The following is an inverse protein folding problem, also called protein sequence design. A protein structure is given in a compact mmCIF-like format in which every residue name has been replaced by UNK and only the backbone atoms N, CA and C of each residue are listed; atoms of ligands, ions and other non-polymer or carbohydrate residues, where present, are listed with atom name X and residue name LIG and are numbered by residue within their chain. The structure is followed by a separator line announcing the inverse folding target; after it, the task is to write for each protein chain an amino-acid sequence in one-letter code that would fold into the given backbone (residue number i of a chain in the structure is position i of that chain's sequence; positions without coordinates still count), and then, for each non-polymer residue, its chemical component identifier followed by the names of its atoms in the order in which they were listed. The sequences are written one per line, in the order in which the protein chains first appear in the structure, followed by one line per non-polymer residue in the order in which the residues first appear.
data_IF_517400717607
#
_entry.id   IF_517400717607
#
_cell.length_a   1.000
_cell.length_b   1.000
_cell.length_c   1.000
_cell.angle_alpha   90.00
_cell.angle_beta   90.00
_cell.angle_gamma   90.00
#
_symmetry.space_group_name_H-M   'P 1'
#
loop_
_entity.id
_entity.type
_entity.pdbx_description
1 polymer ?
#
# COMPACT_ATOMS: atom_id res chain seq x y z
N UNK A 1 37.57 -61.34 -45.23
CA UNK A 1 37.66 -60.92 -46.04
C UNK A 1 37.22 -59.57 -45.90
N UNK A 2 38.36 -58.84 -46.36
CA UNK A 2 38.42 -56.71 -46.08
C UNK A 2 37.63 -56.55 -44.66
N UNK A 3 38.56 -55.69 -43.87
CA UNK A 3 38.07 -54.88 -42.80
C UNK A 3 37.98 -53.57 -43.30
N UNK A 4 37.27 -52.78 -42.99
CA UNK A 4 37.37 -51.13 -43.20
C UNK A 4 37.56 -50.47 -41.82
N UNK A 5 38.61 -49.92 -41.94
CA UNK A 5 38.81 -48.84 -40.52
C UNK A 5 38.53 -47.70 -41.10
N UNK A 6 37.45 -46.63 -40.72
CA UNK A 6 37.39 -45.74 -41.10
C UNK A 6 38.30 -44.11 -39.62
N UNK A 7 39.14 -43.63 -40.39
CA UNK A 7 39.93 -42.57 -39.57
C UNK A 7 38.85 -41.42 -38.83
N UNK A 8 38.58 -41.24 -37.90
CA UNK A 8 37.81 -39.86 -37.34
C UNK A 8 38.78 -39.18 -37.11
N UNK A 9 39.11 -37.97 -37.81
CA UNK A 9 39.45 -36.77 -37.74
C UNK A 9 38.59 -35.84 -36.77
N UNK A 10 39.55 -35.50 -35.34
CA UNK A 10 38.87 -34.63 -34.29
C UNK A 10 38.89 -33.26 -35.15
N UNK A 11 38.25 -32.46 -34.71
CA UNK A 11 38.07 -31.13 -35.10
C UNK A 11 37.32 -30.36 -33.46
N UNK A 12 38.69 -30.02 -33.12
CA UNK A 12 38.58 -29.59 -31.96
C UNK A 12 37.50 -27.81 -31.73
N UNK A 13 35.86 -27.78 -31.71
CA UNK A 13 35.55 -26.56 -31.56
C UNK A 13 35.47 -26.21 -30.14
N UNK A 14 36.56 -24.73 -30.54
CA UNK A 14 37.21 -23.94 -29.57
C UNK A 14 35.30 -23.19 -29.13
N UNK A 15 35.39 -23.49 -27.78
CA UNK A 15 33.76 -22.90 -26.97
C UNK A 15 34.20 -21.67 -26.11
N UNK A 16 33.73 -20.71 -27.28
CA UNK A 16 33.38 -19.44 -26.79
C UNK A 16 32.74 -19.29 -25.68
N UNK A 17 33.26 -19.03 -23.95
CA UNK A 17 32.41 -18.51 -22.97
C UNK A 17 31.36 -17.51 -23.43
N UNK A 18 30.35 -17.12 -23.28
CA UNK A 18 29.31 -15.74 -23.25
C UNK A 18 30.15 -14.86 -22.24
N UNK A 19 30.63 -13.50 -23.07
CA UNK A 19 31.46 -12.18 -22.16
C UNK A 19 29.64 -12.65 -20.86
N UNK A 20 30.42 -12.23 -19.59
CA UNK A 20 29.25 -11.94 -18.30
C UNK A 20 28.90 -10.49 -18.98
N UNK A 21 27.73 -10.41 -19.15
CA UNK A 21 27.22 -9.43 -18.69
C UNK A 21 27.34 -8.27 -17.95
N UNK A 22 27.96 -7.06 -18.42
CA UNK A 22 28.75 -6.10 -17.62
C UNK A 22 27.70 -5.77 -16.68
N UNK A 23 27.94 -5.39 -15.04
CA UNK A 23 26.54 -5.17 -14.77
C UNK A 23 26.31 -3.15 -14.71
N UNK A 24 25.33 -3.15 -15.15
CA UNK A 24 24.91 -2.08 -15.40
C UNK A 24 24.88 -1.20 -14.31
N UNK A 25 25.75 -0.12 -14.22
CA UNK A 25 25.81 1.09 -12.31
C UNK A 25 24.61 0.98 -12.48
N UNK A 26 23.96 1.34 -11.77
CA UNK A 26 23.21 1.72 -10.81
C UNK A 26 22.52 3.05 -11.67
N UNK A 27 21.42 3.61 -12.03
CA UNK A 27 21.39 4.71 -12.37
C UNK A 27 20.47 5.28 -11.71
N UNK A 28 21.12 6.16 -10.99
CA UNK A 28 20.76 7.17 -9.91
C UNK A 28 19.42 8.08 -10.35
N UNK A 29 18.25 7.68 -9.61
CA UNK A 29 17.27 8.68 -9.87
C UNK A 29 17.96 9.64 -9.65
N UNK A 30 17.80 11.19 -10.86
CA UNK A 30 17.02 12.17 -10.58
C UNK A 30 16.62 12.86 -9.23
N UNK A 31 17.28 13.81 -8.28
CA UNK A 31 16.40 14.55 -7.68
C UNK A 31 15.39 14.74 -8.11
N UNK A 32 14.12 13.80 -7.32
CA UNK A 32 12.45 14.30 -7.68
C UNK A 32 12.18 15.10 -6.30
N UNK A 33 11.86 16.68 -7.19
CA UNK A 33 11.10 17.40 -6.36
C UNK A 33 9.50 17.03 -5.91
N UNK A 34 8.64 17.33 -5.28
CA UNK A 34 7.82 17.05 -4.57
C UNK A 34 6.71 15.73 -5.70
N UNK A 35 6.31 15.09 -4.68
CA UNK A 35 6.03 13.82 -5.34
C UNK A 35 4.06 13.65 -5.44
N UNK A 36 4.28 13.99 -7.01
CA UNK A 36 2.68 14.40 -7.05
C UNK A 36 2.22 12.68 -7.70
N UNK A 37 1.12 12.17 -7.32
CA UNK A 37 0.95 10.85 -7.51
C UNK A 37 -0.49 10.09 -7.35
N UNK A 38 -0.56 9.58 -7.60
CA UNK A 38 -2.12 8.39 -7.55
C UNK A 38 -1.74 6.97 -6.81
N UNK A 39 -2.32 6.02 -6.10
CA UNK A 39 -1.85 4.84 -5.40
C UNK A 39 -2.97 3.96 -5.70
N UNK A 40 -2.62 2.56 -5.78
CA UNK A 40 -3.39 1.25 -5.75
C UNK A 40 -2.54 0.44 -5.01
N UNK A 41 -3.57 -0.72 -4.60
CA UNK A 41 -3.02 -1.86 -3.99
C UNK A 41 -3.12 -3.26 -4.93
N UNK A 42 -2.32 -4.10 -4.45
CA UNK A 42 -2.03 -5.10 -5.72
C UNK A 42 -3.77 -5.83 -5.22
N UNK A 43 -3.78 -6.58 -4.25
CA UNK A 43 -5.48 -6.92 -3.92
C UNK A 43 -6.42 -6.73 -4.37
N UNK A 44 -6.40 -5.14 -4.55
CA UNK A 44 -7.70 -4.56 -4.71
C UNK A 44 -7.78 -3.97 -6.66
N UNK A 45 -7.12 -4.26 -7.25
CA UNK A 45 -6.70 -4.14 -8.31
C UNK A 45 -6.29 -5.29 -9.42
N UNK A 46 -5.16 -5.67 -8.92
CA UNK A 46 -4.89 -6.91 -9.90
C UNK A 46 -5.41 -8.00 -10.28
N UNK A 47 -6.29 -8.25 -9.53
CA UNK A 47 -7.21 -9.33 -9.94
C UNK A 47 -6.09 -10.93 -9.34
N UNK A 48 -7.14 -12.32 -9.62
CA UNK A 48 -6.73 -13.33 -9.19
C UNK A 48 -5.80 -13.52 -8.56
N UNK A 49 -5.51 -12.97 -6.96
CA UNK A 49 -4.69 -13.07 -5.94
C UNK A 49 -5.06 -14.67 -5.28
N UNK A 50 -4.96 -15.98 -5.93
CA UNK A 50 -5.77 -16.93 -5.06
C UNK A 50 -4.83 -17.49 -3.97
N UNK A 51 -3.59 -17.06 -3.59
CA UNK A 51 -2.46 -17.39 -2.81
C UNK A 51 -2.44 -16.84 -1.71
N UNK A 52 -3.20 -15.58 -1.56
CA UNK A 52 -3.50 -14.53 -0.54
C UNK A 52 -4.35 -15.00 0.64
N UNK A 53 -3.86 -14.61 1.69
CA UNK A 53 -5.01 -14.98 2.95
C UNK A 53 -6.25 -14.10 2.46
N UNK A 54 -6.27 -13.00 1.50
CA UNK A 54 -7.74 -11.80 1.50
C UNK A 54 -8.24 -13.13 0.73
N UNK A 55 -7.69 -13.57 -0.25
CA UNK A 55 -8.57 -14.35 -1.17
C UNK A 55 -9.21 -15.86 -0.27
N UNK A 56 -8.41 -15.93 0.66
CA UNK A 56 -9.08 -17.16 1.11
C UNK A 56 -10.40 -16.72 1.97
N UNK A 57 -10.22 -15.87 2.79
CA UNK A 57 -11.02 -15.18 3.57
C UNK A 57 -12.65 -14.59 2.85
N UNK A 58 -12.32 -14.37 1.52
CA UNK A 58 -13.47 -13.81 0.80
C UNK A 58 -14.46 -15.20 -0.13
N UNK A 59 -13.43 -16.08 0.21
CA UNK A 59 -14.21 -17.28 -0.54
C UNK A 59 -15.25 -18.40 0.47
N UNK A 60 -14.59 -18.06 1.80
CA UNK A 60 -15.43 -19.40 3.17
C UNK A 60 -16.54 -18.33 2.86
N UNK A 61 -17.34 -19.32 4.09
CA UNK A 61 -18.75 -19.53 4.95
C UNK A 61 -19.00 -19.75 6.36
N UNK A 62 -18.93 -19.09 7.09
CA UNK A 62 -19.24 -17.93 7.36
C UNK A 62 -18.34 -17.11 6.49
N UNK A 63 -18.50 -16.03 6.10
CA UNK A 63 -17.96 -14.61 5.38
C UNK A 63 -17.72 -13.17 6.18
N UNK A 64 -16.71 -12.34 5.94
CA UNK A 64 -16.93 -11.00 5.81
C UNK A 64 -17.20 -10.31 4.99
N UNK A 65 -16.94 -9.90 3.72
CA UNK A 65 -16.71 -10.19 2.53
C UNK A 65 -18.33 -9.41 1.40
N UNK A 66 -18.93 -8.90 1.53
CA UNK A 66 -19.75 -8.37 0.36
C UNK A 66 -19.99 -9.07 -0.49
N UNK A 67 -18.76 -8.93 -1.23
CA UNK A 67 -18.28 -9.66 -2.20
C UNK A 67 -16.79 -9.95 -2.80
N UNK A 68 -16.63 -11.20 -2.95
CA UNK A 68 -15.22 -11.84 -3.92
C UNK A 68 -14.44 -10.75 -4.82
N UNK A 69 -13.23 -10.08 -4.49
CA UNK A 69 -12.15 -9.45 -4.93
C UNK A 69 -12.05 -10.31 -6.69
N UNK A 70 -12.54 -11.41 -7.21
CA UNK A 70 -12.18 -11.77 -8.30
C UNK A 70 -10.96 -11.32 -9.53
N UNK A 71 -11.77 -11.02 -10.74
CA UNK A 71 -10.41 -9.92 -11.20
C UNK A 71 -10.01 -8.59 -10.82
N UNK A 72 -10.88 -8.30 -9.74
CA UNK A 72 -10.55 -6.99 -9.56
C UNK A 72 -11.04 -5.90 -10.37
N UNK A 73 -9.45 -5.12 -10.91
CA UNK A 73 -9.29 -4.22 -12.19
C UNK A 73 -8.50 -4.74 -13.25
N UNK A 74 -8.25 -6.01 -13.19
CA UNK A 74 -7.43 -6.63 -14.08
C UNK A 74 -5.92 -6.02 -14.33
N UNK A 75 -5.71 -5.00 -13.65
CA UNK A 75 -4.58 -4.45 -13.35
C UNK A 75 -2.93 -5.53 -13.46
N UNK A 76 -3.39 -6.36 -13.12
CA UNK A 76 -2.29 -7.62 -13.34
C UNK A 76 -1.57 -7.43 -15.18
N UNK A 77 -2.79 -7.52 -15.87
CA UNK A 77 -2.66 -7.81 -17.12
C UNK A 77 -2.31 -5.68 -17.80
N UNK A 78 -3.42 -5.36 -17.36
CA UNK A 78 -3.37 -3.82 -17.62
C UNK A 78 -2.20 -2.67 -16.91
N UNK A 79 -1.69 -2.77 -16.16
CA UNK A 79 -0.77 -2.33 -15.27
C UNK A 79 -0.42 -0.86 -16.80
N UNK A 80 0.13 -1.62 -17.46
CA UNK A 80 1.01 -0.58 -18.79
C UNK A 80 -0.07 0.96 -18.99
N UNK A 81 -1.80 0.38 -19.17
CA UNK A 81 -2.62 1.12 -19.32
C UNK A 81 -2.75 1.86 -18.06
N UNK A 82 -3.26 1.71 -16.88
CA UNK A 82 -2.83 2.12 -15.63
C UNK A 82 -1.77 3.57 -15.59
N UNK A 83 -0.33 2.75 -15.90
CA UNK A 83 0.77 3.78 -16.03
C UNK A 83 0.69 5.15 -16.93
N UNK A 84 0.09 4.71 -17.93
CA UNK A 84 -0.51 5.41 -18.87
C UNK A 84 -1.13 7.23 -19.11
N UNK A 85 -2.26 6.17 -18.35
CA UNK A 85 -3.36 7.28 -17.19
C UNK A 85 -2.53 8.33 -16.30
N UNK A 86 -1.65 7.51 -15.53
CA UNK A 86 -1.32 8.27 -14.60
C UNK A 86 -0.37 9.35 -15.09
N UNK A 87 0.22 8.74 -16.31
CA UNK A 87 1.31 10.01 -16.63
C UNK A 87 0.34 11.02 -17.74
N UNK A 88 -0.36 10.47 -18.25
CA UNK A 88 -1.40 11.46 -19.11
C UNK A 88 -1.99 12.44 -17.98
N UNK A 89 -2.50 12.10 -16.95
CA UNK A 89 -2.36 13.18 -15.93
C UNK A 89 -1.59 14.29 -15.13
N UNK A 90 -0.52 13.71 -16.08
CA UNK A 90 0.55 14.91 -15.94
C UNK A 90 1.47 14.53 -14.22
N UNK A 91 1.07 13.36 -13.77
CA UNK A 91 1.43 13.39 -12.56
C UNK A 91 3.40 12.47 -12.63
N UNK A 92 3.80 12.65 -11.45
CA UNK A 92 5.37 12.19 -11.67
C UNK A 92 5.49 10.81 -10.88
N UNK A 93 4.39 10.49 -9.70
CA UNK A 93 4.75 9.35 -9.56
C UNK A 93 3.66 8.44 -8.86
N UNK A 94 3.61 6.95 -9.27
CA UNK A 94 2.93 5.82 -9.32
C UNK A 94 3.23 4.92 -8.03
N UNK A 95 1.97 4.83 -6.98
CA UNK A 95 2.48 4.03 -5.32
C UNK A 95 1.62 3.15 -6.13
N UNK A 96 1.77 1.80 -5.70
CA UNK A 96 1.58 0.50 -6.06
C UNK A 96 2.09 -0.74 -4.91
N UNK A 97 1.37 -1.84 -4.60
CA UNK A 97 1.76 -3.02 -4.10
C UNK A 97 2.06 -3.81 -4.72
N UNK A 98 3.39 -4.64 -4.17
CA UNK A 98 3.94 -5.77 -4.50
C UNK A 98 3.17 -7.23 -4.18
N UNK A 99 2.84 -8.12 -4.52
CA UNK A 99 2.43 -8.98 -3.61
C UNK A 99 2.83 -9.95 -3.41
N UNK A 100 3.34 -10.00 -1.65
CA UNK A 100 4.10 -11.42 -1.21
C UNK A 100 3.83 -12.74 -1.37
N UNK A 101 2.03 -12.91 -1.53
CA UNK A 101 1.35 -14.23 -2.31
C UNK A 101 1.68 -14.36 -3.46
N UNK A 102 2.38 -13.75 -4.70
CA UNK A 102 2.31 -14.43 -5.64
C UNK A 102 4.07 -14.59 -5.38
N UNK A 103 4.88 -13.55 -5.37
CA UNK A 103 6.11 -13.95 -5.37
C UNK A 103 6.76 -15.21 -4.68
N UNK A 104 5.81 -15.46 -3.38
CA UNK A 104 6.18 -16.38 -2.54
C UNK A 104 5.07 -17.67 -2.38
N UNK A 105 4.19 -18.00 -3.38
CA UNK A 105 2.75 -18.60 -2.88
C UNK A 105 3.15 -19.90 -1.76
N UNK A 106 4.43 -20.69 -1.70
CA UNK A 106 4.24 -21.02 -0.94
C UNK A 106 5.82 -20.88 -0.43
N UNK A 107 6.04 -21.11 1.20
CA UNK A 107 6.96 -21.58 1.84
C UNK A 107 8.20 -21.54 1.50
N UNK A 108 8.85 -20.50 1.08
CA UNK A 108 10.68 -20.92 0.54
C UNK A 108 10.37 -21.05 -1.03
N UNK A 109 9.31 -20.92 -1.84
CA UNK A 109 9.20 -21.23 -2.97
C UNK A 109 9.10 -19.78 -3.76
N UNK A 110 9.96 -18.67 -4.61
CA UNK A 110 10.46 -18.41 -4.94
C UNK A 110 9.73 -18.24 -6.69
N UNK A 111 8.62 -17.49 -6.86
CA UNK A 111 8.25 -17.65 -8.21
C UNK A 111 9.12 -16.53 -9.23
N UNK A 112 9.96 -16.67 -9.77
CA UNK A 112 11.00 -15.74 -10.74
C UNK A 112 9.82 -14.82 -11.47
N UNK A 113 8.86 -15.85 -12.25
CA UNK A 113 7.60 -14.88 -13.06
C UNK A 113 7.02 -13.94 -12.32
N UNK A 114 6.30 -13.96 -11.54
CA UNK A 114 6.25 -12.95 -10.58
C UNK A 114 6.88 -11.43 -10.15
N UNK A 115 8.64 -12.15 -9.89
CA UNK A 115 9.29 -11.02 -9.95
C UNK A 115 9.16 -10.09 -11.00
N UNK A 116 9.76 -11.38 -12.24
CA UNK A 116 9.38 -10.46 -13.99
C UNK A 116 8.84 -9.76 -13.87
N UNK A 117 7.56 -10.18 -13.36
CA UNK A 117 5.85 -9.26 -13.85
C UNK A 117 6.26 -7.65 -13.77
N UNK A 118 6.61 -7.85 -11.79
CA UNK A 118 6.85 -6.61 -11.23
C UNK A 118 8.09 -5.80 -11.35
N UNK A 119 8.92 -6.48 -12.03
CA UNK A 119 9.91 -6.13 -12.82
C UNK A 119 9.85 -4.85 -14.12
N UNK A 120 9.02 -5.65 -15.12
CA UNK A 120 8.02 -4.95 -16.26
C UNK A 120 7.59 -3.96 -15.83
N UNK A 121 6.66 -4.09 -14.66
CA UNK A 121 5.75 -2.67 -14.05
C UNK A 121 6.76 -1.58 -13.18
N UNK A 122 7.82 -1.88 -13.08
CA UNK A 122 8.48 -0.79 -12.26
C UNK A 122 9.66 -0.03 -13.76
N UNK A 123 9.64 -1.11 -14.52
CA UNK A 123 10.47 -0.56 -16.03
C UNK A 123 9.60 0.08 -16.59
N UNK A 124 8.31 -0.24 -16.98
CA UNK A 124 7.24 0.59 -17.49
C UNK A 124 6.84 2.01 -16.89
N UNK A 125 7.10 1.97 -15.39
CA UNK A 125 6.54 3.25 -14.77
C UNK A 125 8.06 4.12 -14.88
N UNK A 126 9.19 3.65 -15.09
CA UNK A 126 10.39 4.51 -15.37
C UNK A 126 10.47 4.73 -17.11
N UNK A 127 10.31 3.91 -17.69
CA UNK A 127 10.21 4.59 -19.04
C UNK A 127 8.95 5.89 -19.69
N UNK A 128 7.95 5.84 -18.82
CA UNK A 128 7.00 6.64 -18.76
C UNK A 128 7.51 7.89 -17.99
N UNK A 129 8.85 7.73 -17.54
CA UNK A 129 9.15 9.36 -16.66
C UNK A 129 8.36 9.23 -15.16
N UNK A 130 7.76 8.04 -14.85
CA UNK A 130 7.21 8.37 -13.13
C UNK A 130 8.27 7.03 -12.57
N UNK A 131 7.54 7.72 -11.02
CA UNK A 131 8.87 7.33 -10.02
C UNK A 131 8.23 6.22 -9.22
N UNK A 132 8.97 5.07 -9.21
CA UNK A 132 7.86 3.98 -8.96
C UNK A 132 7.88 3.78 -7.23
N UNK A 133 6.19 3.96 -6.36
CA UNK A 133 7.21 4.30 -4.78
C UNK A 133 6.13 3.14 -4.83
N UNK A 134 6.70 1.89 -3.96
CA UNK A 134 6.63 0.63 -4.23
C UNK A 134 6.06 0.25 -2.74
N UNK A 135 4.93 -0.20 -2.45
CA UNK A 135 4.35 -0.76 -1.05
C UNK A 135 4.77 -2.55 -0.71
N UNK A 136 5.81 -3.26 0.32
CA UNK A 136 5.78 -4.10 0.23
C UNK A 136 4.93 -4.80 0.71
N UNK A 137 3.98 -4.29 1.81
CA UNK A 137 2.79 -4.90 2.41
C UNK A 137 1.40 -4.29 2.56
N UNK A 138 0.48 -4.72 1.59
CA UNK A 138 -0.45 -3.76 1.90
C UNK A 138 -1.96 -4.61 2.29
N UNK A 139 -1.56 -4.94 3.83
CA UNK A 139 -2.71 -5.91 4.27
C UNK A 139 -2.40 -6.85 4.15
N UNK A 140 -2.17 -7.42 2.93
CA UNK A 140 -2.50 -9.05 2.56
C UNK A 140 -0.97 -9.67 2.65
N UNK A 141 -1.42 -10.97 3.27
CA UNK A 141 -0.12 -12.12 3.05
C UNK A 141 -0.42 -13.43 2.55
N UNK A 142 1.03 -13.99 2.25
CA UNK A 142 0.54 -15.75 2.00
C UNK A 142 -0.31 -16.44 2.71
N UNK A 143 -1.29 -17.03 2.17
CA UNK A 143 -2.29 -18.13 2.87
C UNK A 143 -1.19 -18.67 3.71
N UNK A 144 0.07 -19.55 3.33
CA UNK A 144 0.53 -20.28 4.07
C UNK A 144 1.08 -19.49 5.16
N UNK A 145 1.48 -18.03 5.80
CA UNK A 145 2.12 -17.34 6.20
C UNK A 145 0.67 -17.06 7.41
N UNK A 146 -0.54 -17.00 6.92
CA UNK A 146 -1.68 -16.71 7.76
C UNK A 146 -1.75 -18.48 8.49
N UNK A 147 -1.86 -19.26 7.72
CA UNK A 147 -2.22 -20.54 8.62
C UNK A 147 -1.15 -21.01 9.66
N UNK A 148 0.03 -20.25 9.24
CA UNK A 148 1.34 -20.50 10.53
C UNK A 148 1.04 -19.38 11.54
N UNK A 149 -0.11 -18.90 11.94
CA UNK A 149 -0.33 -17.49 12.96
C UNK A 149 0.00 -16.43 12.05
N UNK A 150 0.35 -15.75 11.24
CA UNK A 150 0.86 -14.61 10.70
C UNK A 150 1.33 -13.46 11.48
N UNK A 151 1.09 -12.51 11.69
CA UNK A 151 1.52 -11.36 12.44
C UNK A 151 1.26 -11.72 13.91
N UNK A 152 0.78 -12.85 14.92
CA UNK A 152 0.73 -12.80 15.57
C UNK A 152 1.92 -13.81 16.53
N UNK A 153 3.05 -14.34 15.45
CA UNK A 153 3.73 -15.40 15.61
C UNK A 153 5.57 -14.76 15.13
N UNK A 154 6.07 -14.19 16.14
CA UNK A 154 7.41 -13.48 15.90
C UNK A 154 8.60 -14.70 15.27
N UNK A 155 8.35 -15.87 15.40
CA UNK A 155 9.14 -16.78 14.65
C UNK A 155 8.79 -16.56 12.58
N UNK A 156 7.65 -15.70 12.31
CA UNK A 156 7.11 -15.77 11.03
C UNK A 156 8.14 -14.48 10.71
N UNK A 157 8.73 -13.21 11.67
CA UNK A 157 9.37 -12.35 11.30
C UNK A 157 10.41 -12.74 9.95
N UNK A 158 11.11 -13.76 10.22
CA UNK A 158 12.05 -13.92 9.17
C UNK A 158 11.86 -14.44 7.95
N UNK A 159 10.82 -14.51 7.80
CA UNK A 159 9.55 -14.78 6.22
C UNK A 159 9.62 -13.90 5.92
N UNK A 160 9.29 -12.79 6.35
CA UNK A 160 9.01 -11.04 6.01
C UNK A 160 9.97 -10.50 5.04
N UNK A 161 11.30 -10.34 6.13
CA UNK A 161 12.44 -9.76 6.17
C UNK A 161 13.22 -10.49 5.04
N UNK A 162 12.85 -11.95 4.92
CA UNK A 162 13.30 -12.80 3.53
C UNK A 162 12.56 -12.64 2.16
N UNK A 163 11.04 -12.15 2.27
CA UNK A 163 10.91 -11.81 1.35
C UNK A 163 11.12 -10.32 1.01
N UNK A 164 11.24 -9.57 1.70
CA UNK A 164 11.74 -7.86 1.22
C UNK A 164 12.96 -7.98 0.92
N UNK A 165 13.91 -8.67 1.49
CA UNK A 165 15.53 -8.95 0.99
C UNK A 165 15.22 -9.33 -0.53
N UNK A 166 14.44 -10.39 -0.54
CA UNK A 166 14.35 -10.70 -2.14
C UNK A 166 14.07 -10.34 -3.24
N UNK A 167 12.57 -9.48 -2.94
CA UNK A 167 12.15 -8.54 -3.33
C UNK A 167 13.12 -7.24 -4.11
N UNK A 168 14.00 -6.72 -3.28
CA UNK A 168 15.00 -5.63 -3.65
C UNK A 168 15.83 -6.15 -4.15
N UNK A 169 16.78 -7.19 -3.97
CA UNK A 169 17.63 -8.19 -4.77
C UNK A 169 17.43 -7.65 -6.24
N UNK A 170 15.73 -8.34 -6.30
CA UNK A 170 15.17 -8.26 -7.87
C UNK A 170 14.93 -7.20 -8.28
N UNK A 171 14.42 -6.33 -7.30
CA UNK A 171 13.52 -4.92 -8.19
C UNK A 171 14.15 -3.80 -7.30
N UNK A 172 14.76 -3.50 -6.93
CA UNK A 172 15.53 -2.48 -6.09
C UNK A 172 15.84 -1.16 -6.63
N UNK A 173 16.60 -1.82 -7.74
CA UNK A 173 17.44 -0.90 -8.99
C UNK A 173 16.23 -0.17 -9.60
N UNK A 174 15.22 -0.48 -9.52
CA UNK A 174 14.24 0.23 -10.47
C UNK A 174 13.27 1.14 -9.28
N UNK A 175 13.15 1.10 -7.99
CA UNK A 175 12.37 1.39 -7.03
C UNK A 175 12.88 2.81 -6.53
N UNK A 176 11.72 3.76 -6.24
CA UNK A 176 12.18 5.42 -5.82
C UNK A 176 11.72 4.97 -5.18
N UNK A 177 10.50 5.23 -4.13
CA UNK A 177 10.75 5.31 -2.54
C UNK A 177 10.21 3.43 -2.29
N UNK A 178 10.17 3.10 -1.05
CA UNK A 178 10.01 2.25 -0.31
C UNK A 178 8.80 2.13 0.85
N UNK A 179 7.71 1.05 1.21
CA UNK A 179 6.96 1.64 2.36
C UNK A 179 7.08 -0.54 2.39
N UNK A 180 7.72 -0.25 3.99
CA UNK A 180 7.46 -1.53 4.42
C UNK A 180 6.20 -2.62 4.49
N UNK A 181 5.28 -1.59 5.37
CA UNK A 181 3.85 -1.36 6.16
C UNK A 181 3.32 -0.63 5.35
N UNK A 182 1.78 -1.07 4.73
CA UNK A 182 0.76 0.09 4.46
C UNK A 182 -0.35 0.01 5.91
N UNK A 183 -0.56 0.98 6.48
CA UNK A 183 -1.38 0.86 8.09
C UNK A 183 -1.34 -0.12 8.95
N UNK A 184 -0.13 -0.29 9.32
CA UNK A 184 0.10 -1.42 10.70
C UNK A 184 -0.74 -1.59 11.74
N UNK A 185 -1.03 -0.06 12.03
CA UNK A 185 -1.90 0.73 13.24
C UNK A 185 -3.45 0.52 12.69
N UNK A 186 -3.82 0.13 11.63
CA UNK A 186 -4.96 0.19 11.39
C UNK A 186 -6.33 -0.92 11.78
N UNK A 187 -5.59 -2.09 12.43
CA UNK A 187 -6.36 -2.94 13.06
C UNK A 187 -6.73 -2.59 14.73
N UNK A 188 -5.59 -1.80 15.14
CA UNK A 188 -5.83 -1.15 16.57
C UNK A 188 -6.89 -0.23 16.59
N UNK A 189 -6.63 0.73 15.26
CA UNK A 189 -7.89 1.59 15.35
C UNK A 189 -8.95 1.26 15.26
N UNK A 190 -9.36 0.45 14.21
CA UNK A 190 -10.82 0.06 13.92
C UNK A 190 -11.27 -1.35 15.02
N UNK A 191 -10.48 -1.05 16.36
CA UNK A 191 -11.08 -1.73 17.83
C UNK A 191 -11.85 -0.40 18.23
N UNK A 192 -11.25 0.62 18.30
CA UNK A 192 -12.47 1.83 19.05
C UNK A 192 -13.33 2.18 17.84
N UNK A 193 -13.87 1.38 17.29
CA UNK A 193 -15.21 1.58 16.26
C UNK A 193 -16.24 0.92 16.81
N UNK A 194 -17.36 0.81 17.43
CA UNK A 194 -18.22 0.00 18.12
C UNK A 194 -18.67 -0.72 17.02
N UNK A 195 -18.81 -0.52 15.79
CA UNK A 195 -19.48 -1.53 15.25
C UNK A 195 -18.20 -2.66 14.84
N UNK A 196 -16.94 -2.43 15.24
CA UNK A 196 -15.99 -3.55 14.40
C UNK A 196 -16.34 -4.37 15.73
N UNK A 197 -16.12 -4.00 16.95
CA UNK A 197 -16.65 -4.71 18.45
C UNK A 197 -17.66 -5.79 18.08
N UNK A 198 -18.59 -5.27 17.34
CA UNK A 198 -19.91 -6.08 16.96
C UNK A 198 -19.84 -7.35 16.36
N UNK A 199 -18.51 -6.86 15.72
CA UNK A 199 -18.51 -7.99 14.21
C UNK A 199 -17.40 -9.23 14.85
N UNK A 200 -16.86 -8.80 15.81
CA UNK A 200 -15.21 -9.64 16.19
C UNK A 200 -15.78 -11.18 16.40
N UNK A 201 -17.15 -11.50 16.81
CA UNK A 201 -17.67 -13.45 16.81
C UNK A 201 -17.61 -13.55 15.13
N UNK A 202 -18.16 -12.81 14.44
CA UNK A 202 -18.08 -13.20 12.73
C UNK A 202 -17.33 -13.27 12.27
N UNK A 203 -15.92 -12.42 12.44
CA UNK A 203 -14.55 -12.58 12.01
C UNK A 203 -13.86 -14.00 12.60
N UNK A 204 -14.15 -14.04 13.88
CA UNK A 204 -13.60 -15.62 14.42
C UNK A 204 -13.90 -16.63 13.80
N UNK A 205 -15.63 -16.67 13.62
CA UNK A 205 -16.02 -17.41 12.86
C UNK A 205 -15.69 -17.51 11.30
N UNK A 206 -15.42 -16.55 10.83
CA UNK A 206 -14.94 -16.58 9.21
C UNK A 206 -13.22 -17.13 9.07
N UNK A 207 -12.24 -16.70 10.18
CA UNK A 207 -11.24 -16.83 10.29
C UNK A 207 -11.37 -18.52 10.64
N UNK A 208 -12.02 -18.88 11.33
CA UNK A 208 -11.80 -21.24 11.75
C UNK A 208 -12.62 -21.44 10.35
N UNK A 209 -13.35 -20.96 9.27
CA UNK A 209 -13.85 -20.87 8.45
C UNK A 209 -12.36 -21.39 6.99
N UNK A 210 -11.88 -20.03 7.14
CA UNK A 210 -10.32 -19.97 6.39
C UNK A 210 -8.96 -21.39 6.51
N UNK A 211 -9.11 -21.16 8.56
CA UNK A 211 -8.60 -22.24 8.76
C UNK A 211 -8.65 -23.71 8.29
N UNK A 212 -9.90 -24.14 7.92
CA UNK A 212 -10.36 -25.35 7.68
C UNK A 212 -9.95 -25.56 6.10
N UNK A 213 -10.28 -24.58 5.47
CA UNK A 213 -10.28 -24.38 3.93
C UNK A 213 -9.01 -24.62 3.55
N UNK A 214 -8.28 -24.52 4.11
CA UNK A 214 -6.55 -24.58 3.74
C UNK A 214 -5.81 -25.37 4.69
N UNK A 215 -6.37 -26.20 5.46
CA UNK A 215 -5.75 -27.26 6.02
C UNK A 215 -5.06 -27.05 7.38
N UNK A 216 -4.87 -25.65 7.76
CA UNK A 216 -4.35 -25.39 8.98
C UNK A 216 -5.06 -25.32 10.07
N UNK A 217 -4.66 -25.26 11.53
CA UNK A 217 -5.46 -25.07 12.03
C UNK A 217 -5.74 -24.16 12.93
N UNK A 218 -5.39 -23.14 12.52
CA UNK A 218 -5.46 -21.31 13.11
C UNK A 218 -5.18 -20.65 11.54
N UNK A 219 -5.94 -19.90 11.34
CA UNK A 219 -5.66 -18.61 10.50
C UNK A 219 -5.46 -17.08 10.64
N UNK A 220 -4.75 -16.38 10.54
CA UNK A 220 -4.64 -14.96 11.22
C UNK A 220 -4.65 -13.79 10.04
N UNK A 221 -5.43 -13.32 9.86
CA UNK A 221 -5.48 -12.22 8.68
C UNK A 221 -5.43 -10.49 9.22
N UNK A 222 -4.97 -10.02 8.59
CA UNK A 222 -5.40 -8.90 8.60
C UNK A 222 -6.85 -7.93 8.40
N UNK A 223 -7.89 -7.31 9.12
CA UNK A 223 -7.34 -6.92 10.45
C UNK A 223 -7.25 -7.62 11.34
N UNK A 224 -8.10 -9.02 11.59
CA UNK A 224 -8.29 -9.54 12.20
C UNK A 224 -7.90 -10.56 13.95
N UNK A 225 -6.42 -10.35 13.17
CA UNK A 225 -5.46 -10.46 14.54
C UNK A 225 -5.93 -10.11 15.90
N UNK A 226 -5.35 -10.59 17.01
CA UNK A 226 -4.90 -9.75 18.04
C UNK A 226 -3.86 -8.97 18.18
N UNK A 227 -4.39 -7.35 17.89
CA UNK A 227 -3.30 -6.40 18.15
C UNK A 227 -2.13 -6.55 19.21
N UNK A 228 -2.49 -6.84 20.73
CA UNK A 228 -1.67 -7.14 21.37
C UNK A 228 -0.21 -8.48 20.73
N UNK A 229 -0.74 -8.77 20.44
CA UNK A 229 0.23 -10.37 19.83
C UNK A 229 0.91 -9.91 18.95
N UNK A 230 -0.02 -9.15 17.49
CA UNK A 230 0.58 -8.89 16.69
C UNK A 230 1.84 -7.24 16.69
N UNK A 231 1.26 -6.83 17.40
CA UNK A 231 2.02 -5.24 17.70
C UNK A 231 3.37 -5.34 17.64
N UNK A 232 4.19 -5.95 18.81
CA UNK A 232 5.58 -6.37 18.87
C UNK A 232 6.17 -7.07 17.68
N UNK A 233 5.41 -8.17 17.03
CA UNK A 233 5.95 -9.02 15.76
C UNK A 233 6.09 -7.94 14.70
N UNK A 234 4.96 -6.99 14.30
CA UNK A 234 4.87 -5.64 13.23
C UNK A 234 5.88 -5.18 13.33
N UNK A 235 6.35 -4.65 14.31
CA UNK A 235 7.24 -3.83 14.50
C UNK A 235 8.91 -4.32 14.60
N UNK A 236 8.85 -5.37 15.14
CA UNK A 236 10.56 -6.12 14.67
C UNK A 236 10.20 -6.29 13.47
N UNK A 237 9.49 -6.85 12.63
CA UNK A 237 9.30 -7.18 11.28
C UNK A 237 9.77 -5.76 10.51
N UNK A 238 9.15 -5.06 10.63
CA UNK A 238 9.19 -3.67 10.05
C UNK A 238 10.79 -3.11 9.89
N UNK A 239 11.19 -3.23 11.66
CA UNK A 239 12.56 -2.53 12.23
C UNK A 239 13.84 -3.82 10.67
N UNK A 240 13.17 -4.95 10.69
CA UNK A 240 14.32 -6.17 10.37
C UNK A 240 13.92 -5.94 8.60
N UNK A 241 12.83 -5.53 8.15
CA UNK A 241 12.60 -5.16 6.67
C UNK A 241 13.23 -4.36 6.22
N UNK A 242 13.15 -3.00 7.20
CA UNK A 242 14.08 -2.03 6.90
C UNK A 242 15.92 -1.98 6.38
N UNK A 243 16.01 -3.07 7.64
CA UNK A 243 17.48 -3.07 7.62
C UNK A 243 18.10 -4.11 6.05
N UNK A 244 17.20 -5.33 5.81
CA UNK A 244 17.25 -6.12 5.00
C UNK A 244 17.21 -5.14 3.75
N UNK A 245 16.49 -4.24 3.49
CA UNK A 245 16.25 -3.67 2.33
C UNK A 245 17.28 -2.49 2.18
N UNK A 246 17.47 -1.89 3.26
CA UNK A 246 19.00 -0.73 2.91
C UNK A 246 20.16 -1.72 2.97
N UNK A 247 20.48 -2.71 3.80
CA UNK A 247 21.51 -3.62 3.18
C UNK A 247 21.95 -4.12 1.75
N UNK A 248 20.70 -4.03 0.81
CA UNK A 248 20.54 -3.99 -0.48
C UNK A 248 20.55 -3.00 -1.42
N UNK A 249 19.81 -1.81 -0.73
CA UNK A 249 19.77 -1.08 -1.73
C UNK A 249 20.17 0.74 -0.81
N UNK A 250 21.23 0.83 -0.03
CA UNK A 250 21.53 1.83 1.40
C UNK A 250 21.15 3.63 0.43
N UNK A 251 20.76 3.85 -0.75
CA UNK A 251 20.43 5.10 -1.13
C UNK A 251 18.78 4.91 -1.35
N UNK A 252 18.03 3.97 -0.97
CA UNK A 252 16.86 3.78 -1.52
C UNK A 252 16.24 4.29 0.10
N UNK A 253 15.35 5.58 -0.28
CA UNK A 253 14.41 5.58 0.74
C UNK A 253 13.10 5.13 1.28
N UNK A 254 12.95 4.39 3.02
CA UNK A 254 12.11 3.25 3.39
C UNK A 254 11.43 3.69 4.34
N UNK A 255 10.23 3.99 4.46
CA UNK A 255 9.34 4.49 5.64
C UNK A 255 8.08 3.03 5.36
N UNK A 256 7.37 3.53 6.29
CA UNK A 256 6.29 2.99 6.58
C UNK A 256 5.07 3.76 6.51
N UNK A 257 3.54 3.72 6.02
CA UNK A 257 2.14 4.54 6.64
C UNK A 257 1.27 3.85 7.39
N UNK A 258 1.06 4.96 7.75
CA UNK A 258 0.12 5.15 9.18
C UNK A 258 -1.53 5.32 8.58
N UNK A 259 -2.76 4.86 9.32
CA UNK A 259 -4.37 5.23 8.96
C UNK A 259 -3.86 6.27 10.26
N UNK A 260 -4.44 7.93 9.85
CA UNK A 260 -4.69 8.96 10.72
C UNK A 260 -5.71 9.36 10.50
N UNK A 261 -6.60 9.14 11.19
CA UNK A 261 -7.57 10.41 11.42
C UNK A 261 -7.30 11.77 12.21
N UNK A 262 -7.88 12.86 12.13
CA UNK A 262 -7.97 14.13 12.80
C UNK A 262 -9.05 13.78 13.69
N UNK A 263 -8.09 13.10 15.10
CA UNK A 263 -9.06 12.33 16.40
C UNK A 263 -9.17 13.91 17.13
N UNK A 264 -10.36 13.97 17.59
CA UNK A 264 -11.03 14.95 18.07
C UNK A 264 -11.38 14.85 19.28
N UNK A 265 -11.91 15.42 20.61
CA UNK A 265 -12.30 14.82 21.88
C UNK A 265 -14.11 14.98 21.23
N UNK A 266 -14.54 13.83 21.95
CA UNK A 266 -16.16 13.93 21.54
C UNK A 266 -17.21 14.27 22.82
N UNK A 267 -15.98 14.30 23.64
CA UNK A 267 -16.78 13.88 25.02
C UNK A 267 -16.35 14.62 26.01
N UNK A 268 -16.12 14.92 27.48
CA UNK A 268 -15.23 16.08 28.62
C UNK A 268 -14.20 14.71 28.95
N UNK A 269 -14.72 13.48 29.22
CA UNK A 269 -14.08 12.79 29.62
C UNK A 269 -13.47 11.61 28.20
N UNK A 270 -13.50 12.24 26.99
CA UNK A 270 -12.85 12.00 25.81
C UNK A 270 -11.04 11.03 26.16
N UNK A 271 -11.34 9.90 25.68
CA UNK A 271 -10.01 8.74 25.71
C UNK A 271 -9.23 9.49 24.39
N UNK A 272 -9.11 10.47 23.71
CA UNK A 272 -7.99 10.49 22.77
C UNK A 272 -6.68 10.25 22.96
N UNK A 273 -6.24 10.79 24.15
CA UNK A 273 -5.02 10.61 24.49
C UNK A 273 -4.82 9.04 24.37
N UNK A 274 -5.39 8.32 24.90
CA UNK A 274 -5.23 6.95 25.53
C UNK A 274 -5.19 6.28 23.86
N UNK A 275 -6.58 6.92 22.80
CA UNK A 275 -6.11 6.29 21.64
C UNK A 275 -4.79 5.94 20.97
N UNK A 276 -4.33 7.41 21.15
CA UNK A 276 -3.43 8.25 20.25
C UNK A 276 -2.37 6.96 20.66
N UNK A 277 -1.70 7.23 22.30
CA UNK A 277 -1.17 6.43 22.87
C UNK A 277 -1.30 4.84 22.66
N UNK A 278 -2.05 4.43 22.53
CA UNK A 278 -2.56 2.87 22.09
C UNK A 278 -2.19 2.81 20.48
N UNK A 279 -2.80 3.49 19.72
CA UNK A 279 -3.21 3.14 18.05
C UNK A 279 -1.88 3.45 17.30
N UNK A 280 -1.38 4.89 17.62
CA UNK A 280 -0.32 5.60 16.87
C UNK A 280 1.27 5.41 17.77
N UNK A 281 1.21 5.65 18.76
CA UNK A 281 2.61 6.08 19.58
C UNK A 281 3.61 4.95 19.01
N UNK A 282 3.44 3.42 19.33
CA UNK A 282 4.30 2.72 19.01
C UNK A 282 4.77 2.98 17.62
N UNK A 283 4.30 2.98 16.46
CA UNK A 283 4.72 3.33 15.08
C UNK A 283 4.94 4.76 15.16
N UNK A 284 4.47 5.68 15.45
CA UNK A 284 5.64 7.34 15.44
C UNK A 284 6.88 6.57 16.01
N UNK A 285 7.36 6.30 17.13
CA UNK A 285 8.26 5.90 17.50
C UNK A 285 9.38 4.84 16.39
N UNK A 286 8.62 3.62 16.02
CA UNK A 286 9.20 2.93 14.95
C UNK A 286 9.75 3.77 13.99
N UNK A 287 9.06 4.80 13.22
CA UNK A 287 9.11 5.76 12.14
C UNK A 287 10.25 6.51 12.25
N UNK A 288 10.60 6.72 13.54
CA UNK A 288 11.80 8.02 13.64
C UNK A 288 13.42 7.59 13.15
N UNK A 289 12.89 6.50 13.17
CA UNK A 289 14.17 5.72 12.80
C UNK A 289 14.41 5.53 10.58
N UNK A 290 13.22 5.79 10.50
CA UNK A 290 12.77 5.93 8.86
C UNK A 290 13.25 7.01 8.62
N UNK A 291 13.62 7.10 6.93
CA UNK A 291 13.72 8.65 6.15
C UNK A 291 12.37 8.85 5.92
N UNK A 292 11.49 8.89 5.96
CA UNK A 292 10.08 9.15 5.85
C UNK A 292 8.90 8.88 6.61
N UNK A 293 8.10 9.83 6.90
CA UNK A 293 7.02 9.05 7.54
C UNK A 293 5.53 9.10 6.67
N UNK A 294 4.89 8.24 6.06
CA UNK A 294 3.53 8.25 5.24
C UNK A 294 2.02 8.29 5.67
N UNK A 295 1.52 9.30 5.32
CA UNK A 295 0.30 9.81 6.46
C UNK A 295 -0.45 9.86 5.13
N UNK A 296 -1.81 8.83 6.11
CA UNK A 296 -3.04 8.37 4.99
C UNK A 296 -4.56 8.98 5.95
N UNK A 297 -4.84 9.81 5.04
CA UNK A 297 -6.00 10.38 5.70
C UNK A 297 -7.46 10.98 4.80
N UNK A 298 -8.45 10.15 5.69
CA UNK A 298 -9.67 10.64 5.04
C UNK A 298 -10.58 11.18 5.62
N UNK A 299 -10.64 11.54 6.75
CA UNK A 299 -11.49 12.16 7.34
C UNK A 299 -11.22 12.83 9.16
N UNK A 300 -12.19 12.95 9.76
CA UNK A 300 -12.32 13.28 11.12
C UNK A 300 -12.76 12.42 12.04
N UNK A 301 -12.44 11.98 13.28
CA UNK A 301 -13.41 11.22 14.47
C UNK A 301 -12.92 12.30 15.69
N UNK A 302 -14.32 11.79 16.01
CA UNK A 302 -14.97 12.11 17.53
C UNK A 302 -14.51 10.98 18.47
N UNK A 303 -13.81 11.38 19.16
CA UNK A 303 -13.49 10.07 20.47
C UNK A 303 -14.51 10.51 21.39
N UNK A 304 -14.93 9.33 22.10
CA UNK A 304 -15.91 9.29 23.26
C UNK A 304 -14.75 8.62 23.98
N UNK A 305 -14.96 8.43 25.60
CA UNK A 305 -14.70 7.74 26.68
C UNK A 305 -13.28 6.56 26.56
N UNK A 306 -14.31 5.75 25.59
CA UNK A 306 -13.45 4.82 25.48
C UNK A 306 -13.72 3.87 23.96
N UNK A 307 -14.23 4.75 23.14
CA UNK A 307 -14.66 4.22 21.65
C UNK A 307 -15.18 5.52 20.54
N UNK A 308 -14.92 5.15 19.87
CA UNK A 308 -15.04 6.21 18.34
C UNK A 308 -16.75 6.57 18.52
N UNK A 309 -16.96 7.58 18.49
CA UNK A 309 -18.60 8.58 18.58
C UNK A 309 -18.80 8.29 16.91
N UNK A 310 -20.12 8.05 17.01
CA UNK A 310 -20.50 8.07 14.96
C UNK A 310 -20.34 9.62 14.87
N UNK A 311 -20.37 9.77 13.47
CA UNK A 311 -20.57 11.18 12.95
C UNK A 311 -21.88 11.95 13.67
N UNK A 312 -22.07 13.29 14.27
CA UNK A 312 -23.25 14.01 14.65
C UNK A 312 -24.22 14.38 13.62
N UNK A 313 -25.29 13.83 14.21
CA UNK A 313 -27.00 14.06 13.09
C UNK A 313 -26.59 15.44 12.12
N UNK A 314 -27.01 15.82 10.79
CA UNK A 314 -26.75 16.49 9.70
C UNK A 314 -25.38 16.48 9.45
N UNK A 315 -24.34 15.83 10.03
CA UNK A 315 -22.97 15.88 9.17
C UNK A 315 -22.71 14.99 7.86
N UNK A 316 -21.99 16.04 6.61
CA UNK A 316 -22.12 14.97 5.53
C UNK A 316 -21.05 13.81 6.17
N UNK A 317 -21.54 12.55 5.22
CA UNK A 317 -20.65 11.70 5.53
C UNK A 317 -20.79 11.26 3.99
N UNK A 318 -19.05 10.13 4.20
CA UNK A 318 -18.83 9.34 2.49
C UNK A 318 -19.62 8.58 2.42
N UNK A 319 -19.38 7.76 1.53
CA UNK A 319 -19.79 6.38 1.19
C UNK A 319 -19.87 5.02 2.30
N UNK A 320 -18.05 5.56 2.71
CA UNK A 320 -17.38 4.62 3.89
C UNK A 320 -17.99 5.30 5.28
N UNK A 321 -18.39 6.26 5.51
CA UNK A 321 -19.06 6.43 6.36
C UNK A 321 -18.61 6.87 7.66
N UNK A 322 -17.31 8.13 6.86
CA UNK A 322 -16.73 9.03 7.77
C UNK A 322 -17.35 9.88 7.36
N UNK A 323 -16.93 11.32 7.90
CA UNK A 323 -17.13 12.88 7.75
C UNK A 323 -16.43 13.01 7.03
N UNK A 324 -16.88 13.99 6.13
CA UNK A 324 -16.64 15.07 4.70
C UNK A 324 -15.94 15.97 5.74
N UNK A 325 -14.35 15.60 5.78
CA UNK A 325 -13.49 16.40 6.83
C UNK A 325 -12.16 16.61 5.70
N UNK A 326 -12.04 17.09 4.62
CA UNK A 326 -10.73 17.08 3.57
C UNK A 326 -9.51 17.91 4.27
N UNK A 327 -10.10 19.09 5.33
CA UNK A 327 -8.61 19.53 6.20
C UNK A 327 -8.19 18.95 7.65
N UNK A 328 -8.76 17.68 7.63
CA UNK A 328 -8.39 16.79 8.74
C UNK A 328 -6.41 16.65 8.28
N UNK A 329 -6.21 16.12 6.74
CA UNK A 329 -4.88 16.24 6.64
C UNK A 329 -3.97 17.32 6.76
N UNK A 330 -4.24 17.89 7.23
CA UNK A 330 -3.61 19.76 7.29
C UNK A 330 -3.24 18.89 8.95
N UNK A 331 -4.09 18.46 9.68
CA UNK A 331 -3.76 18.51 11.34
C UNK A 331 -3.59 16.95 11.34
N UNK A 332 -3.52 15.88 10.44
CA UNK A 332 -2.41 14.84 10.83
C UNK A 332 -1.25 14.31 10.12
N UNK A 333 -1.01 15.30 8.94
CA UNK A 333 0.44 15.93 8.94
C UNK A 333 1.36 16.24 9.59
N UNK A 334 0.29 17.13 10.71
CA UNK A 334 1.46 18.21 11.76
C UNK A 334 1.77 17.44 12.67
N UNK A 335 0.97 16.43 13.03
CA UNK A 335 0.86 15.42 14.23
C UNK A 335 2.07 14.46 13.57
N UNK A 336 1.63 13.58 12.55
CA UNK A 336 3.25 12.93 12.38
C UNK A 336 4.34 14.05 12.40
N UNK A 337 4.51 15.04 12.04
CA UNK A 337 5.80 15.38 11.80
C UNK A 337 6.38 15.75 12.58
N UNK A 338 5.35 16.17 13.94
CA UNK A 338 5.59 16.52 15.61
C UNK A 338 6.08 15.18 16.78
N UNK A 339 5.26 14.05 15.93
CA UNK A 339 5.72 12.99 16.70
C UNK A 339 6.77 12.30 16.01
N UNK A 340 6.96 12.39 15.05
CA UNK A 340 8.32 11.58 14.19
C UNK A 340 9.57 12.37 14.28
N UNK A 341 9.74 13.97 13.66
CA UNK A 341 10.48 14.47 13.31
C UNK A 341 11.20 14.33 12.24
N UNK A 342 10.61 13.62 11.14
CA UNK A 342 10.96 12.98 9.85
C UNK A 342 9.97 13.62 8.62
N UNK A 343 10.60 13.61 7.71
CA UNK A 343 9.62 14.39 6.20
C UNK A 343 8.57 13.93 6.25
N UNK A 344 6.84 14.39 5.68
CA UNK A 344 5.67 13.68 5.41
C UNK A 344 6.00 13.49 3.73
N UNK A 345 5.12 12.46 3.92
CA UNK A 345 5.05 12.01 2.17
C UNK A 345 3.08 11.60 2.36
N UNK A 346 2.30 12.69 2.48
CA UNK A 346 0.85 11.84 2.47
C UNK A 346 0.69 10.78 0.84
N UNK A 347 0.37 9.49 1.47
CA UNK A 347 0.77 8.34 0.85
C UNK A 347 -0.74 8.12 0.39
N UNK A 348 -1.81 8.15 1.17
CA UNK A 348 -2.82 8.29 0.43
C UNK A 348 -3.97 9.64 1.24
N UNK A 349 -4.56 9.82 0.54
CA UNK A 349 -6.25 10.97 1.09
C UNK A 349 -6.81 10.97 -0.74
N UNK A 350 -8.04 10.55 -0.09
CA UNK A 350 -9.11 10.95 -0.76
C UNK A 350 -10.44 10.30 -0.55
N UNK A 351 -11.42 10.45 -1.14
CA UNK A 351 -12.80 10.36 -0.66
C UNK A 351 -13.61 9.23 -1.54
N UNK A 352 -14.79 7.95 -0.83
CA UNK A 352 -15.73 7.61 -1.01
C UNK A 352 -16.83 8.24 -1.56
N UNK A 353 -17.17 8.54 -2.77
CA UNK A 353 -18.67 9.13 -3.20
C UNK A 353 -18.45 8.95 -4.94
N UNK A 354 -19.38 8.82 -5.42
CA UNK A 354 -20.00 8.47 -6.70
C UNK A 354 -20.44 9.96 -7.04
N UNK A 355 -20.49 11.10 -6.30
CA UNK A 355 -20.02 12.48 -6.80
C UNK A 355 -18.95 13.21 -7.31
N UNK A 356 -18.60 13.23 -8.32
CA UNK A 356 -17.35 13.24 -8.87
C UNK A 356 -16.95 15.02 -8.67
N UNK A 357 -18.02 16.13 -8.91
CA UNK A 357 -17.47 17.28 -8.34
C UNK A 357 -17.35 17.48 -6.60
N UNK A 358 -18.24 16.57 -5.56
CA UNK A 358 -17.56 16.49 -4.37
C UNK A 358 -16.44 16.27 -4.33
N UNK A 359 -15.71 15.14 -4.80
CA UNK A 359 -14.50 14.81 -5.05
C UNK A 359 -13.70 15.71 -5.53
N UNK A 360 -13.70 16.53 -6.14
CA UNK A 360 -13.18 17.63 -6.92
C UNK A 360 -12.86 18.50 -5.41
N UNK A 361 -13.98 19.25 -4.57
CA UNK A 361 -14.07 20.34 -3.69
C UNK A 361 -12.82 19.54 -2.79
N UNK A 362 -13.49 17.78 -2.31
CA UNK A 362 -12.68 17.67 -1.47
C UNK A 362 -11.12 17.74 -1.61
N UNK A 363 -10.57 17.58 -2.89
CA UNK A 363 -9.09 17.31 -3.47
C UNK A 363 -8.80 18.99 -3.37
N UNK A 364 -9.73 20.17 -3.64
CA UNK A 364 -9.26 21.50 -3.36
C UNK A 364 -8.92 21.64 -1.64
N UNK A 365 -9.67 21.60 -1.13
CA UNK A 365 -9.96 21.92 0.17
C UNK A 365 -8.48 21.22 1.25
N UNK A 366 -8.39 19.66 0.46
CA UNK A 366 -7.03 18.96 1.17
C UNK A 366 -6.24 19.50 0.88
N UNK A 367 -5.76 20.03 -0.14
CA UNK A 367 -4.59 20.89 -0.90
C UNK A 367 -4.18 21.62 -0.13
N UNK A 368 -5.77 22.51 0.04
CA UNK A 368 -5.49 23.71 0.74
C UNK A 368 -4.79 23.51 2.20
N UNK A 369 -5.42 22.42 3.13
CA UNK A 369 -4.98 22.33 4.44
C UNK A 369 -3.56 22.22 4.54
N UNK A 370 -3.15 21.07 3.66
CA UNK A 370 -1.38 20.53 3.16
C UNK A 370 -0.69 21.91 2.93
N UNK A 371 -0.95 22.76 2.16
CA UNK A 371 0.03 23.87 2.08
C UNK A 371 -0.17 25.12 3.22
N UNK A 372 -1.41 24.78 3.63
CA UNK A 372 -0.89 25.63 5.54
C UNK A 372 -0.35 25.17 6.19
N UNK A 373 -0.14 23.77 6.55
CA UNK A 373 0.81 22.76 7.31
C UNK A 373 2.57 23.27 6.70
N UNK A 374 2.70 22.99 5.02
CA UNK A 374 4.07 23.57 4.51
C UNK A 374 4.10 24.96 5.18
N UNK A 375 3.08 25.68 4.63
CA UNK A 375 3.66 26.92 5.24
C UNK A 375 4.03 27.80 6.50
N UNK A 376 3.54 27.01 7.58
CA UNK A 376 4.18 26.39 8.89
C UNK A 376 5.51 26.08 9.27
N UNK A 377 5.80 25.24 7.82
CA UNK A 377 7.67 24.61 8.15
C UNK A 377 7.02 23.20 8.34
N UNK A 378 6.06 22.43 7.98
CA UNK A 378 6.20 21.14 7.92
C UNK A 378 6.52 20.35 6.68
N UNK A 379 8.04 19.65 7.05
CA UNK A 379 8.52 19.38 5.53
C UNK A 379 7.68 18.51 5.12
N UNK A 380 7.09 18.33 3.85
CA UNK A 380 6.41 17.80 3.04
C UNK A 380 6.83 17.18 1.53
N UNK A 381 6.96 16.34 1.21
CA UNK A 381 7.84 15.93 -0.17
C UNK A 381 7.03 15.26 -0.76
N UNK A 382 5.32 15.11 -0.74
CA UNK A 382 4.67 14.48 -1.64
C UNK A 382 3.41 14.68 -1.51
N UNK A 383 2.23 14.14 -2.44
CA UNK A 383 0.74 13.77 -2.22
C UNK A 383 0.54 13.13 -3.11
N UNK A 384 0.10 11.77 -2.90
CA UNK A 384 -0.37 10.53 -3.29
C UNK A 384 -2.33 10.21 -3.31
N UNK A 385 -2.53 10.79 -4.20
CA UNK A 385 -4.66 10.28 -4.24
C UNK A 385 -4.71 8.99 -4.12
N UNK A 386 -5.71 8.88 -2.99
CA UNK A 386 -6.65 7.14 -2.98
C UNK A 386 -7.85 7.60 -4.07
N UNK A 387 -7.94 6.57 -4.48
CA UNK A 387 -7.26 5.57 -5.38
C UNK A 387 -7.23 5.99 -6.85
N UNK A 388 -5.99 5.73 -7.56
CA UNK A 388 -6.06 5.65 -9.40
C UNK A 388 -7.68 5.35 -10.05
N UNK A 389 -7.81 4.14 -9.08
CA UNK A 389 -8.83 3.31 -9.80
C UNK A 389 -10.21 2.88 -8.97
N UNK A 390 -11.47 3.26 -9.72
CA UNK A 390 -12.45 2.44 -8.98
C UNK A 390 -12.07 0.93 -8.89
N UNK A 391 -12.08 0.68 -6.84
CA UNK A 391 -11.25 -0.70 -7.14
C UNK A 391 -12.14 -1.47 -6.58
N UNK A 392 -11.70 -3.15 -5.91
CA UNK A 392 -11.86 -3.52 -4.69
C UNK A 392 -12.58 -3.37 -3.33
N UNK A 393 -12.99 -2.63 -2.71
CA UNK A 393 -13.08 -1.77 -1.41
C UNK A 393 -12.84 -2.80 0.07
N UNK A 394 -12.17 -3.75 -0.18
CA UNK A 394 -12.64 -5.01 1.01
C UNK A 394 -13.76 -5.42 1.31
N UNK A 395 -13.94 -5.41 2.36
CA UNK A 395 -15.44 -5.87 3.26
C UNK A 395 -16.41 -5.15 2.89
N UNK A 396 -16.38 -4.14 1.80
CA UNK A 396 -17.38 -3.23 1.15
C UNK A 396 -17.44 -3.64 -0.01
N UNK A 397 -16.42 -4.60 -0.95
CA UNK A 397 -16.69 -4.75 -2.21
C UNK A 397 -16.63 -3.89 -2.96
N UNK A 398 -17.12 -3.78 -4.08
CA UNK A 398 -16.92 -2.72 -5.02
C UNK A 398 -17.94 -1.19 -4.96
N UNK A 399 -18.75 -1.50 -4.01
CA UNK A 399 -19.71 -0.09 -3.75
C UNK A 399 -18.92 1.30 -3.65
N UNK A 400 -17.68 0.91 -2.50
CA UNK A 400 -17.25 2.37 -2.75
C UNK A 400 -16.25 3.27 -3.40
N UNK A 401 -16.30 4.45 -4.18
CA UNK A 401 -15.72 4.33 -5.56
C UNK A 401 -14.72 6.00 -4.96
N UNK A 402 -13.40 5.70 -4.62
CA UNK A 402 -12.37 6.69 -4.48
C UNK A 402 -11.88 6.66 -5.88
N UNK A 403 -11.69 5.88 -6.67
CA UNK A 403 -10.68 6.34 -8.20
C UNK A 403 -10.95 7.33 -8.68
N UNK A 404 -9.90 8.00 -9.18
CA UNK A 404 -9.72 9.24 -9.85
C UNK A 404 -10.50 8.59 -11.50
N UNK A 405 -10.29 7.17 -11.40
CA UNK A 405 -11.07 6.39 -12.81
C UNK A 405 -11.55 5.93 -13.04
N UNK A 406 -12.72 6.18 -13.52
CA UNK A 406 -13.80 4.93 -13.25
C UNK A 406 -13.50 3.29 -14.23
N UNK A 407 -13.87 2.12 -13.47
CA UNK A 407 -13.42 0.91 -14.52
C UNK A 407 -14.50 0.44 -14.37
N UNK A 408 -15.34 -0.17 -15.60
CA UNK A 408 -16.40 -0.65 -16.31
C UNK A 408 -15.92 -2.64 -15.91
N UNK A 409 -16.70 -3.06 -14.61
CA UNK A 409 -16.48 -4.60 -13.97
C UNK A 409 -16.49 -5.47 -15.43
N UNK A 410 -17.32 -5.32 -16.27
CA UNK A 410 -17.83 -6.42 -17.85
C UNK A 410 -16.22 -6.24 -18.47
N UNK A 411 -15.70 -4.92 -19.09
CA UNK A 411 -15.02 -4.94 -19.79
C UNK A 411 -13.75 -4.48 -19.43
N UNK A 412 -13.68 -4.22 -18.46
CA UNK A 412 -11.78 -3.26 -17.44
C UNK A 412 -11.68 -2.17 -18.36
N UNK A 413 -12.84 -1.61 -19.21
CA UNK A 413 -12.44 -0.26 -19.21
C UNK A 413 -12.14 0.93 -18.91
N UNK A 414 -11.11 1.82 -18.76
CA UNK A 414 -10.69 2.66 -17.74
C UNK A 414 -10.99 4.21 -18.63
N UNK A 415 -11.81 4.67 -17.69
CA UNK A 415 -12.22 6.22 -17.59
C UNK A 415 -12.13 6.95 -17.02
N UNK A 416 -11.14 7.89 -17.28
CA UNK A 416 -10.72 9.48 -16.39
C UNK A 416 -11.57 9.82 -16.39
N UNK A 417 -11.98 10.28 -14.87
CA UNK A 417 -13.33 11.34 -14.07
C UNK A 417 -12.43 12.65 -14.10
N UNK A 418 -13.78 13.56 -14.24
CA UNK A 418 -13.67 14.89 -14.23
C UNK A 418 -12.12 15.63 -13.09
N UNK A 419 -12.41 14.66 -12.05
CA UNK A 419 -11.59 14.98 -10.96
C UNK A 419 -10.06 14.47 -11.07
N UNK A 420 -9.82 13.49 -12.12
CA UNK A 420 -8.12 12.99 -12.77
C UNK A 420 -7.87 14.27 -13.23
N UNK A 421 -8.57 15.02 -14.17
CA UNK A 421 -8.18 16.36 -14.95
C UNK A 421 -7.78 17.62 -14.44
N UNK A 422 -8.60 17.45 -13.15
CA UNK A 422 -8.66 18.66 -11.83
C UNK A 422 -7.39 18.38 -11.55
N UNK A 423 -7.13 17.09 -10.75
CA UNK A 423 -5.86 16.67 -9.73
C UNK A 423 -4.70 16.89 -10.56
N UNK A 424 -4.33 16.49 -11.90
CA UNK A 424 -3.72 16.45 -12.75
C UNK A 424 -3.25 18.08 -13.47
N UNK A 425 -3.92 18.65 -13.49
CA UNK A 425 -3.99 20.57 -13.45
C UNK A 425 -3.15 21.37 -12.62
N UNK A 426 -3.50 20.74 -11.56
CA UNK A 426 -3.01 21.18 -9.91
C UNK A 426 -1.35 20.58 -9.88
N UNK A 427 -1.34 19.58 -10.42
CA UNK A 427 0.11 18.94 -9.91
C UNK A 427 1.10 19.48 -11.09
N UNK A 428 0.64 19.77 -12.23
CA UNK A 428 1.12 20.67 -13.97
C UNK A 428 1.84 21.84 -13.12
N UNK A 429 0.95 22.89 -12.49
CA UNK A 429 0.83 24.21 -12.18
C UNK A 429 1.78 24.16 -11.22
N UNK A 430 1.93 23.26 -10.26
CA UNK A 430 2.77 23.40 -9.13
C UNK A 430 4.42 23.09 -9.74
N UNK A 431 4.72 22.27 -10.77
CA UNK A 431 5.78 21.65 -11.16
C UNK A 431 6.27 23.04 -12.10
N UNK A 432 5.43 24.06 -12.59
CA UNK A 432 5.54 25.30 -13.49
C UNK A 432 6.66 26.01 -12.36
N UNK A 433 5.81 25.85 -10.72
CA UNK A 433 6.62 26.93 -9.89
C UNK A 433 7.91 26.33 -9.26
N UNK A 434 8.93 27.05 -9.86
CA UNK A 434 10.49 25.91 -8.96
C UNK A 434 9.66 26.04 -7.73
N UNK A 435 10.84 25.22 -6.42
CA UNK A 435 10.64 25.02 -5.06
C UNK A 435 10.50 26.68 -4.08
N UNK A 436 9.91 26.59 -3.86
CA UNK A 436 9.55 28.20 -2.85
C UNK A 436 10.82 28.20 -2.50
N UNK A 437 11.50 29.61 -2.28
CA UNK A 437 12.67 30.13 -1.61
C UNK A 437 12.69 29.63 -0.60
N UNK A 438 13.57 29.00 0.17
CA UNK A 438 13.59 28.83 1.95
C UNK A 438 14.10 30.00 2.42
#
# INVERSE_FOLDING_TARGET
MTSRRALLAGAAAGAALPALASARAPRRAPPIGFLWGAATAGHQVEGGNVNSDSWVAEHVKPGAFAEPSGDACDSYHRYAEDIAIVRAMGLNTYRFGIEWSRIEPERGEISRAALDHYRRMIDACRAAGLHPFVTYSHFTVPRWFAGAGGWEEMANVDAFVRFCETATRALGDGIGHALTFNEPNLAAQLRWMPFYRQMAPGFAAANAAAARAIGADRFVSTPTFDVRRALPVQLEAHRRAREAIKSVRPDLPVGLSLALNDEQPGSPDSGVKAKIAEVHQPWFEAARADDFIGVQTYGRTLVGADADLPPPPGIETTQTGMTFSPEALGATVRLAARMTGRPVIVTENGIATEDDARRIVYIDRALAALRGAMAEGVDVHGYIHWSLLDNFEWNSGYRPKFGLVAVDRATFRRTPKPSARHFGAIAAAAKGRGPAPR
#
